data_IF_688569148352
#
_entry.id   IF_688569148352
#
_cell.length_a   1.000
_cell.length_b   1.000
_cell.length_c   1.000
_cell.angle_alpha   90.00
_cell.angle_beta   90.00
_cell.angle_gamma   90.00
#
_symmetry.space_group_name_H-M   'P 1'
#
loop_
_entity.id
_entity.type
_entity.pdbx_description
1 polymer ?
#
# COMPACT_ATOMS: atom_id res chain seq x y z
N UNK A 1 17.66 -7.31 -16.23
CA UNK A 1 17.36 -8.54 -16.21
C UNK A 1 16.09 -8.16 -15.00
N UNK A 2 14.94 -9.28 -15.70
CA UNK A 2 14.02 -9.15 -14.60
C UNK A 2 13.50 -9.38 -13.37
N UNK A 3 13.30 -8.52 -12.37
CA UNK A 3 13.27 -9.50 -11.17
C UNK A 3 12.49 -10.70 -11.02
N UNK A 4 12.53 -11.58 -10.29
CA UNK A 4 11.72 -12.81 -10.23
C UNK A 4 11.30 -12.44 -8.35
N UNK A 5 10.03 -12.85 -8.87
CA UNK A 5 8.89 -12.26 -7.52
C UNK A 5 7.95 -13.36 -7.44
N UNK A 6 7.85 -13.43 -6.03
CA UNK A 6 7.38 -14.86 -5.81
C UNK A 6 6.23 -14.13 -4.86
N UNK A 7 4.49 -14.43 -4.80
CA UNK A 7 3.51 -13.84 -4.02
C UNK A 7 3.38 -14.78 -3.47
N UNK A 8 3.20 -14.37 -1.96
CA UNK A 8 2.58 -15.64 -0.51
C UNK A 8 1.58 -14.37 -0.02
N UNK A 9 0.63 -15.02 -0.08
CA UNK A 9 -1.10 -14.18 -0.26
C UNK A 9 -1.61 -13.88 -1.49
N UNK A 10 -2.14 -14.29 -2.06
CA UNK A 10 -2.88 -14.16 -3.37
C UNK A 10 -4.26 -13.39 -3.46
N UNK A 11 -4.48 -12.73 -1.62
CA UNK A 11 -5.81 -11.50 -1.43
C UNK A 11 -5.41 -10.58 -2.60
N UNK A 12 -6.84 -9.60 -1.67
CA UNK A 12 -6.45 -8.16 -2.55
C UNK A 12 -5.30 -7.85 -3.14
N UNK A 13 -4.41 -7.44 -2.39
CA UNK A 13 -3.03 -6.97 -2.68
C UNK A 13 -1.87 -7.66 -3.67
N UNK A 14 -2.28 -9.08 -3.21
CA UNK A 14 -1.55 -9.94 -3.80
C UNK A 14 -1.84 -10.46 -5.40
N UNK A 15 -3.28 -9.96 -5.52
CA UNK A 15 -3.96 -10.50 -6.68
C UNK A 15 -4.16 -8.92 -7.80
N UNK A 16 -3.68 -7.45 -7.11
CA UNK A 16 -3.39 -6.29 -7.75
C UNK A 16 -1.88 -5.95 -8.06
N UNK A 17 -0.68 -6.67 -7.23
CA UNK A 17 0.12 -6.72 -7.38
C UNK A 17 0.56 -7.63 -8.71
N UNK A 18 0.21 -8.41 -8.85
CA UNK A 18 0.05 -9.75 -10.05
C UNK A 18 -0.40 -9.04 -10.90
N UNK A 19 -1.63 -8.48 -11.23
CA UNK A 19 -2.09 -7.52 -12.77
C UNK A 19 -0.98 -6.36 -12.68
N UNK A 20 -0.12 -5.95 -11.28
CA UNK A 20 0.52 -4.62 -12.12
C UNK A 20 1.81 -4.82 -12.85
N UNK A 21 2.55 -6.34 -12.25
CA UNK A 21 3.85 -6.53 -12.51
C UNK A 21 3.81 -7.89 -13.63
N UNK A 22 2.36 -8.49 -14.16
CA UNK A 22 2.34 -9.29 -15.13
C UNK A 22 2.30 -8.80 -16.48
N UNK A 23 3.75 -9.23 -17.44
CA UNK A 23 3.44 -8.75 -18.78
C UNK A 23 4.24 -7.35 -18.14
N UNK A 24 4.49 -6.84 -17.44
CA UNK A 24 5.51 -5.28 -17.00
C UNK A 24 6.67 -5.63 -17.72
N UNK A 25 7.54 -5.01 -17.88
CA UNK A 25 9.11 -4.80 -18.17
C UNK A 25 9.36 -4.57 -16.89
N UNK A 26 10.79 -5.55 -16.54
CA UNK A 26 11.36 -5.77 -15.24
C UNK A 26 10.71 -6.78 -14.52
N UNK A 27 9.73 -7.06 -15.05
CA UNK A 27 9.29 -8.52 -13.27
C UNK A 27 8.67 -9.62 -14.21
N UNK A 28 9.29 -10.20 -13.31
CA UNK A 28 8.84 -11.82 -13.91
C UNK A 28 7.95 -12.55 -12.11
N UNK A 29 6.57 -12.93 -12.30
CA UNK A 29 5.92 -13.39 -11.02
C UNK A 29 6.08 -15.21 -11.64
N UNK A 30 7.28 -15.53 -10.68
CA UNK A 30 7.26 -16.91 -11.18
C UNK A 30 6.61 -17.73 -10.19
N UNK A 31 5.91 -17.65 -9.14
CA UNK A 31 4.93 -18.37 -7.90
C UNK A 31 4.18 -17.43 -7.31
N UNK A 32 3.40 -18.56 -6.60
CA UNK A 32 1.83 -17.65 -5.88
C UNK A 32 2.40 -18.74 -4.69
N UNK A 33 2.20 -18.28 -3.46
CA UNK A 33 1.58 -19.34 -2.46
C UNK A 33 0.21 -18.78 -1.80
N UNK A 34 -0.88 -19.62 -1.76
CA UNK A 34 -1.85 -19.40 -1.00
C UNK A 34 -2.66 -20.59 -0.53
N UNK A 35 -2.99 -20.61 0.29
CA UNK A 35 -3.90 -21.97 1.22
C UNK A 35 -5.25 -22.22 0.53
N UNK A 36 -5.73 -21.47 -0.67
CA UNK A 36 -7.04 -21.74 -1.06
C UNK A 36 -6.76 -22.45 -2.58
N UNK A 37 -8.04 -22.62 -3.57
CA UNK A 37 -7.58 -23.61 -4.58
C UNK A 37 -7.32 -22.47 -5.80
N UNK A 38 -7.09 -23.16 -6.78
CA UNK A 38 -6.33 -22.53 -7.98
C UNK A 38 -7.42 -22.00 -8.51
N UNK A 39 -8.22 -22.95 -8.64
CA UNK A 39 -9.94 -22.83 -9.25
C UNK A 39 -10.30 -21.31 -8.75
N UNK A 40 -10.46 -21.15 -7.43
CA UNK A 40 -11.10 -19.94 -6.81
C UNK A 40 -10.05 -18.87 -7.34
N UNK A 41 -8.38 -18.83 -6.81
CA UNK A 41 -7.94 -17.82 -7.46
C UNK A 41 -7.73 -17.35 -8.40
N UNK A 42 -8.14 -17.92 -9.44
CA UNK A 42 -8.19 -17.93 -10.91
C UNK A 42 -9.51 -16.94 -10.96
N UNK A 43 -10.81 -17.79 -10.42
CA UNK A 43 -12.13 -16.78 -10.20
C UNK A 43 -11.46 -15.64 -9.71
N UNK A 44 -11.29 -15.19 -8.73
CA UNK A 44 -10.97 -13.83 -8.22
C UNK A 44 -10.16 -13.38 -8.95
N UNK A 45 -9.07 -13.62 -9.37
CA UNK A 45 -8.41 -12.79 -10.58
C UNK A 45 -9.06 -12.41 -11.45
N UNK A 46 -10.16 -13.19 -12.09
CA UNK A 46 -10.97 -12.55 -13.52
C UNK A 46 -11.81 -11.58 -13.12
N UNK A 47 -12.24 -11.72 -11.75
CA UNK A 47 -13.71 -10.85 -11.86
C UNK A 47 -12.94 -10.46 -10.26
N UNK A 48 -13.13 -8.90 -10.60
CA UNK A 48 -12.93 -7.93 -9.17
C UNK A 48 -13.79 -7.10 -9.28
N UNK A 49 -14.77 -6.85 -7.90
CA UNK A 49 -15.83 -6.08 -8.33
C UNK A 49 -15.58 -4.28 -8.11
N UNK A 50 -14.20 -4.22 -7.62
CA UNK A 50 -13.63 -2.56 -7.58
C UNK A 50 -12.86 -2.18 -8.50
N UNK A 51 -11.81 -3.54 -8.79
CA UNK A 51 -10.55 -2.71 -9.66
C UNK A 51 -10.91 -3.65 -11.48
N UNK A 52 -12.35 -4.25 -11.20
CA UNK A 52 -12.76 -4.39 -12.87
C UNK A 52 -12.79 -5.72 -13.08
N UNK A 53 -13.14 -6.42 -14.45
CA UNK A 53 -12.89 -7.64 -14.98
C UNK A 53 -11.37 -7.90 -15.48
N UNK A 54 -10.52 -8.32 -15.31
CA UNK A 54 -9.11 -8.67 -15.96
C UNK A 54 -9.31 -8.99 -17.34
N UNK A 55 -10.42 -10.29 -17.42
CA UNK A 55 -10.62 -10.42 -18.73
C UNK A 55 -10.83 -9.74 -19.85
N UNK A 56 -12.14 -8.46 -19.18
CA UNK A 56 -12.25 -7.44 -19.88
C UNK A 56 -11.42 -6.38 -20.65
N UNK A 57 -10.33 -6.71 -19.99
CA UNK A 57 -9.09 -5.76 -19.45
C UNK A 57 -7.69 -6.55 -20.89
N UNK A 58 -8.38 -7.69 -21.19
CA UNK A 58 -7.53 -8.39 -22.49
C UNK A 58 -6.89 -9.90 -22.12
N UNK A 59 -6.93 -9.71 -20.60
CA UNK A 59 -6.18 -10.76 -20.38
C UNK A 59 -7.11 -12.41 -20.59
N UNK A 60 -6.38 -13.07 -20.63
CA UNK A 60 -7.17 -14.75 -20.53
C UNK A 60 -6.42 -15.38 -18.79
N UNK A 61 -7.45 -15.91 -18.61
CA UNK A 61 -6.82 -16.70 -16.98
C UNK A 61 -7.89 -18.11 -17.02
N UNK A 62 -7.08 -19.30 -16.72
CA UNK A 62 -7.04 -20.42 -16.30
C UNK A 62 -6.47 -20.85 -15.72
N UNK A 63 -7.12 -22.41 -15.09
CA UNK A 63 -6.29 -22.89 -13.98
C UNK A 63 -6.65 -24.61 -13.99
N UNK A 64 -5.37 -25.31 -13.29
CA UNK A 64 -5.37 -26.24 -13.04
C UNK A 64 -5.21 -26.30 -12.22
N UNK A 65 -5.89 -27.90 -11.20
CA UNK A 65 -6.06 -28.51 -9.39
C UNK A 65 -5.20 -29.68 -10.21
N UNK A 66 -4.03 -29.77 -9.13
CA UNK A 66 -3.31 -30.82 -9.19
C UNK A 66 -2.40 -30.74 -7.23
N UNK A 67 -1.59 -32.06 -7.48
CA UNK A 67 -0.57 -31.67 -6.10
C UNK A 67 0.48 -31.12 -7.01
N UNK A 68 1.40 -30.09 -5.51
CA UNK A 68 3.01 -29.58 -5.70
C UNK A 68 2.64 -28.61 -7.40
N UNK A 69 3.92 -29.23 -8.57
CA UNK A 69 3.97 -28.26 -9.18
C UNK A 69 2.54 -28.15 -10.40
N UNK A 70 2.27 -29.20 -10.39
CA UNK A 70 0.98 -29.37 -10.89
C UNK A 70 -0.30 -29.03 -10.65
N UNK A 71 -0.53 -27.86 -9.73
CA UNK A 71 -1.13 -27.18 -8.96
C UNK A 71 -1.00 -25.74 -9.50
N UNK A 72 -1.83 -25.18 -10.51
CA UNK A 72 -1.27 -23.61 -11.38
C UNK A 72 -2.47 -22.64 -11.53
N UNK A 73 -2.06 -21.57 -12.15
CA UNK A 73 -3.01 -21.04 -12.78
C UNK A 73 -2.73 -20.19 -14.39
N UNK A 74 -3.11 -20.75 -15.24
CA UNK A 74 -2.57 -20.19 -16.75
C UNK A 74 -2.85 -18.84 -16.76
N UNK A 75 -2.13 -17.79 -17.28
CA UNK A 75 -2.30 -16.21 -17.28
C UNK A 75 -2.30 -15.63 -18.72
N UNK A 76 -2.67 -15.62 -19.97
CA UNK A 76 -2.54 -15.31 -21.51
C UNK A 76 -1.06 -16.38 -21.73
N UNK A 77 -1.48 -17.47 -21.22
CA UNK A 77 -0.69 -18.48 -21.66
C UNK A 77 0.62 -18.99 -21.11
N UNK A 78 0.85 -18.16 -19.73
CA UNK A 78 1.75 -18.62 -19.00
C UNK A 78 1.86 -19.40 -17.86
N UNK A 79 2.22 -20.53 -17.02
CA UNK A 79 1.75 -21.09 -16.50
C UNK A 79 2.51 -20.69 -15.07
N UNK A 80 1.79 -20.15 -13.98
CA UNK A 80 1.78 -20.06 -12.44
C UNK A 80 2.08 -20.92 -11.54
N UNK A 81 2.54 -21.58 -10.76
CA UNK A 81 2.22 -22.60 -9.86
C UNK A 81 2.03 -21.78 -8.43
N UNK A 82 1.07 -22.74 -8.37
CA UNK A 82 0.32 -22.22 -7.25
C UNK A 82 0.83 -23.02 -5.77
N UNK A 83 1.75 -22.87 -4.71
CA UNK A 83 1.73 -23.69 -3.68
C UNK A 83 1.13 -23.57 -2.50
N UNK A 84 0.86 -23.88 -1.38
CA UNK A 84 -0.19 -24.42 -0.59
C UNK A 84 0.42 -24.76 0.93
N UNK A 85 1.28 -24.15 0.93
CA UNK A 85 2.50 -24.42 2.05
C UNK A 85 2.18 -23.04 3.21
N UNK A 86 1.77 -23.87 4.61
CA UNK A 86 1.33 -22.60 5.36
C UNK A 86 2.12 -22.12 6.00
N UNK A 87 3.47 -23.27 6.21
CA UNK A 87 5.08 -22.40 6.40
C UNK A 87 5.82 -22.06 5.47
N UNK A 88 6.12 -20.48 5.59
CA UNK A 88 6.41 -19.81 4.71
C UNK A 88 8.40 -20.83 4.71
N UNK A 89 9.04 -20.99 5.92
CA UNK A 89 10.01 -21.95 5.50
C UNK A 89 10.08 -23.00 4.95
N UNK A 90 9.28 -23.86 4.21
CA UNK A 90 9.09 -25.23 3.28
C UNK A 90 8.66 -24.88 1.97
N UNK A 91 8.46 -23.42 1.20
CA UNK A 91 8.46 -22.53 0.16
C UNK A 91 9.20 -23.12 -0.33
N UNK A 92 10.06 -23.19 -1.96
CA UNK A 92 11.27 -23.54 -2.93
C UNK A 92 11.56 -22.32 -3.07
N UNK A 93 11.82 -20.77 -2.76
CA UNK A 93 12.07 -20.01 -2.84
C UNK A 93 13.44 -20.11 -3.75
N UNK A 94 14.40 -20.83 -3.07
CA UNK A 94 15.68 -21.30 -3.28
C UNK A 94 15.91 -21.74 -4.80
N UNK A 95 14.96 -23.06 -5.18
CA UNK A 95 15.45 -23.66 -6.32
C UNK A 95 14.74 -23.03 -7.02
N UNK A 96 13.32 -21.62 -7.11
CA UNK A 96 12.95 -21.18 -8.39
C UNK A 96 14.15 -19.60 -8.53
N UNK A 97 15.01 -19.38 -6.80
CA UNK A 97 15.69 -17.77 -7.97
C UNK A 97 15.32 -17.27 -7.82
N UNK A 98 14.55 -17.17 -6.33
CA UNK A 98 13.30 -15.80 -6.07
C UNK A 98 13.92 -14.96 -5.65
N UNK A 99 14.24 -13.44 -5.96
CA UNK A 99 14.84 -12.49 -6.12
C UNK A 99 13.78 -11.77 -4.84
N UNK A 100 12.80 -11.51 -4.80
CA UNK A 100 11.92 -10.98 -3.75
C UNK A 100 10.73 -11.27 -4.05
N UNK A 101 10.40 -11.99 -2.77
CA UNK A 101 9.09 -12.58 -1.71
C UNK A 101 8.40 -11.18 -1.69
N UNK A 102 7.32 -10.84 -1.63
CA UNK A 102 5.97 -9.98 -1.92
C UNK A 102 5.11 -10.86 -0.76
N UNK A 103 5.10 -10.40 0.52
CA UNK A 103 4.41 -11.04 1.75
C UNK A 103 2.94 -10.45 1.85
N UNK A 104 1.94 -10.83 1.63
CA UNK A 104 0.66 -10.35 0.98
C UNK A 104 -0.10 -10.58 2.18
N UNK A 105 0.71 -11.73 3.20
CA UNK A 105 -1.11 -12.53 3.89
C UNK A 105 -1.54 -12.31 5.36
N UNK A 106 -0.29 -11.12 6.00
CA UNK A 106 -0.83 -10.75 7.10
C UNK A 106 -0.37 -11.19 8.67
N UNK A 107 0.13 -12.75 8.21
CA UNK A 107 1.16 -13.49 8.83
C UNK A 107 2.49 -13.27 9.00
N UNK A 108 2.85 -13.07 8.50
CA UNK A 108 4.56 -12.67 8.49
C UNK A 108 5.02 -11.18 8.52
N UNK A 109 3.82 -10.69 9.32
CA UNK A 109 4.54 -8.82 9.73
C UNK A 109 5.08 -8.63 10.86
N UNK A 110 6.65 -9.21 10.92
CA UNK A 110 7.91 -8.68 11.09
C UNK A 110 8.94 -9.66 10.96
N UNK A 111 10.14 -8.75 11.18
CA UNK A 111 10.88 -9.06 10.70
C UNK A 111 11.76 -10.67 11.25
N UNK A 112 11.37 -10.47 12.53
CA UNK A 112 11.46 -12.26 12.70
C UNK A 112 10.72 -13.39 11.85
N UNK A 113 9.51 -13.04 11.96
CA UNK A 113 8.40 -13.99 11.23
C UNK A 113 8.67 -14.10 9.88
N UNK A 114 9.36 -12.73 8.85
CA UNK A 114 9.69 -13.06 7.90
C UNK A 114 10.82 -13.90 7.49
N UNK A 115 11.39 -13.71 8.02
CA UNK A 115 13.17 -14.61 8.25
C UNK A 115 12.44 -15.72 7.80
N UNK A 116 11.61 -16.54 8.02
CA UNK A 116 11.56 -17.25 7.27
C UNK A 116 11.69 -17.84 5.48
N UNK A 117 11.30 -16.72 4.86
CA UNK A 117 11.06 -16.52 3.62
C UNK A 117 12.86 -16.45 3.21
N UNK A 118 13.62 -15.88 3.85
CA UNK A 118 14.92 -15.77 3.61
C UNK A 118 15.44 -17.38 3.82
N UNK A 119 15.24 -17.84 4.96
CA UNK A 119 15.16 -19.03 5.46
C UNK A 119 14.97 -20.42 4.33
N UNK A 120 14.10 -19.73 3.50
CA UNK A 120 13.45 -20.80 2.33
C UNK A 120 14.44 -20.23 1.07
N UNK A 121 14.92 -19.37 1.05
CA UNK A 121 16.29 -19.14 -0.35
C UNK A 121 15.96 -18.31 -1.13
N UNK A 122 14.73 -16.88 -0.70
CA UNK A 122 14.69 -15.98 -1.39
C UNK A 122 15.52 -15.00 -0.65
N UNK A 123 15.96 -14.40 -1.86
CA UNK A 123 16.78 -12.79 -1.49
C UNK A 123 16.64 -12.05 -0.65
N UNK A 124 15.10 -11.34 -1.15
CA UNK A 124 14.80 -10.50 0.11
C UNK A 124 13.05 -10.62 -0.17
N UNK A 125 12.87 -9.87 0.79
CA UNK A 125 11.07 -9.56 1.33
C UNK A 125 10.86 -8.29 1.57
N UNK A 126 9.59 -7.71 0.53
CA UNK A 126 8.66 -6.69 0.99
C UNK A 126 7.71 -7.17 2.17
N UNK A 127 7.48 -6.60 2.86
CA UNK A 127 6.27 -6.93 3.63
C UNK A 127 5.20 -6.09 3.32
N UNK A 128 4.30 -6.29 2.81
CA UNK A 128 2.61 -5.33 2.32
C UNK A 128 2.05 -4.90 3.59
N UNK A 129 2.49 -4.49 5.13
CA UNK A 129 1.85 -3.72 6.29
C UNK A 129 2.97 -3.23 6.77
N UNK A 130 2.47 -2.82 8.18
CA UNK A 130 3.09 -2.26 8.80
C UNK A 130 3.89 -3.46 10.11
N UNK A 131 5.38 -3.42 9.75
CA UNK A 131 5.97 -4.65 10.09
C UNK A 131 6.97 -4.19 11.34
N UNK A 132 6.75 -3.66 12.73
CA UNK A 132 7.74 -2.99 13.62
C UNK A 132 8.91 -1.62 13.94
N UNK A 133 9.43 -1.50 14.10
CA UNK A 133 10.58 -0.41 14.18
C UNK A 133 12.16 -1.05 13.74
N UNK A 134 11.87 -2.29 13.78
CA UNK A 134 13.80 -3.38 13.57
C UNK A 134 14.07 -3.47 11.99
N UNK A 135 12.90 -2.73 11.37
CA UNK A 135 13.40 -2.91 9.80
C UNK A 135 13.06 -1.62 9.27
N UNK A 136 13.24 -1.23 7.71
CA UNK A 136 13.34 -0.46 7.00
C UNK A 136 12.00 -0.24 6.85
N UNK A 137 11.11 0.95 7.33
CA UNK A 137 9.52 1.10 6.53
C UNK A 137 9.77 2.47 6.02
N UNK A 138 9.77 1.54 4.30
CA UNK A 138 9.44 2.69 2.76
C UNK A 138 8.44 3.06 2.51
N UNK A 139 8.02 4.57 1.88
CA UNK A 139 7.43 5.09 0.92
C UNK A 139 8.63 5.34 -0.24
N UNK A 140 7.73 5.12 -1.68
CA UNK A 140 8.88 5.12 -2.39
C UNK A 140 8.40 6.19 -2.90
N UNK A 141 9.80 7.10 -3.60
CA UNK A 141 9.84 8.85 -3.53
C UNK A 141 9.99 9.46 -2.55
N UNK A 142 9.91 8.93 -0.85
CA UNK A 142 10.33 9.76 -0.04
C UNK A 142 11.58 9.10 0.86
N UNK A 143 11.47 8.10 1.08
CA UNK A 143 12.75 7.70 1.69
C UNK A 143 12.84 6.33 1.37
N UNK A 144 12.53 5.52 0.10
CA UNK A 144 13.24 4.64 -0.79
C UNK A 144 14.78 5.31 -0.79
N UNK A 145 15.59 6.05 -0.85
CA UNK A 145 17.30 5.86 -1.23
C UNK A 145 17.21 5.99 0.13
N UNK A 146 17.19 5.58 1.36
CA UNK A 146 17.45 4.91 2.49
C UNK A 146 17.49 3.57 2.76
N UNK A 147 17.27 3.21 1.62
CA UNK A 147 17.86 1.65 1.38
C UNK A 147 19.03 1.01 0.88
N UNK A 148 19.66 0.23 1.56
CA UNK A 148 20.79 -0.55 1.09
C UNK A 148 21.34 -1.64 0.66
N UNK A 149 22.65 -2.06 0.39
CA UNK A 149 22.30 -3.67 -0.25
C UNK A 149 22.20 -4.60 0.84
N UNK A 150 22.80 -4.30 2.08
CA UNK A 150 22.20 -4.99 3.56
C UNK A 150 21.06 -5.23 3.39
N UNK A 151 20.35 -4.20 3.35
CA UNK A 151 18.87 -4.62 3.99
C UNK A 151 18.67 -5.70 3.18
N UNK A 152 17.70 -6.89 3.65
CA UNK A 152 16.86 -8.09 3.11
C UNK A 152 15.54 -8.49 3.79
N UNK A 153 14.60 -7.06 4.40
CA UNK A 153 13.29 -7.62 4.67
C UNK A 153 12.72 -5.80 5.10
N UNK A 154 12.32 -5.79 4.39
CA UNK A 154 11.70 -4.16 4.74
C UNK A 154 10.09 -4.06 4.80
N UNK A 155 9.53 -3.09 5.08
CA UNK A 155 8.39 -2.83 5.48
C UNK A 155 7.73 -1.74 4.34
N UNK A 156 6.74 -2.21 3.33
CA UNK A 156 6.12 -0.98 2.15
C UNK A 156 5.14 -0.13 2.64
N UNK A 157 4.99 0.06 4.65
CA UNK A 157 4.02 0.86 5.21
C UNK A 157 2.78 0.54 5.31
N UNK A 158 1.96 1.38 5.36
CA UNK A 158 0.28 1.11 5.41
C UNK A 158 -0.09 2.25 3.61
N UNK A 159 -1.13 1.80 3.28
CA UNK A 159 -1.70 2.54 1.98
C UNK A 159 -2.15 4.07 2.88
N UNK A 160 -2.32 4.41 3.69
CA UNK A 160 -2.42 5.58 4.27
C UNK A 160 -1.09 6.10 4.72
N UNK A 161 -0.08 5.54 5.09
CA UNK A 161 1.20 6.24 5.30
C UNK A 161 1.76 6.50 3.67
N UNK A 162 1.82 5.60 2.84
CA UNK A 162 2.01 5.99 1.62
C UNK A 162 1.13 7.29 0.96
N UNK A 163 -0.02 7.80 1.30
CA UNK A 163 -0.62 8.70 0.87
C UNK A 163 -0.34 10.54 1.90
N UNK A 164 0.37 10.08 3.29
CA UNK A 164 0.50 11.01 3.65
C UNK A 164 1.48 11.48 3.80
N UNK A 165 2.74 10.70 3.82
CA UNK A 165 4.38 10.66 3.37
C UNK A 165 4.56 12.17 2.57
N UNK A 166 4.57 11.86 1.22
CA UNK A 166 4.72 12.82 0.00
C UNK A 166 4.06 14.43 0.51
N UNK A 167 2.89 14.11 0.64
CA UNK A 167 2.14 15.18 0.97
C UNK A 167 3.12 16.02 2.18
N UNK A 168 2.64 15.45 3.55
CA UNK A 168 3.18 15.85 4.58
C UNK A 168 5.14 16.69 4.44
N UNK A 169 5.58 15.27 3.67
CA UNK A 169 7.07 15.96 3.49
C UNK A 169 7.01 17.23 2.45
N UNK A 170 6.27 17.69 1.28
CA UNK A 170 6.26 18.50 0.42
C UNK A 170 5.56 19.68 1.76
N UNK A 171 4.83 19.59 2.25
CA UNK A 171 4.40 20.28 3.26
C UNK A 171 5.56 21.12 4.30
N UNK A 172 6.23 20.05 4.91
CA UNK A 172 7.01 20.46 5.57
C UNK A 172 8.96 21.00 5.03
N UNK A 173 9.23 20.46 3.66
CA UNK A 173 10.03 21.29 2.99
C UNK A 173 9.66 22.80 2.84
N UNK A 174 8.15 23.47 2.50
CA UNK A 174 7.85 24.59 2.19
C UNK A 174 7.64 25.44 3.65
N UNK A 175 7.15 24.86 4.49
CA UNK A 175 7.55 25.60 6.12
C UNK A 175 7.15 24.40 6.94
N UNK A 176 8.44 24.45 8.06
CA UNK A 176 8.23 23.21 9.22
C UNK A 176 6.90 23.12 9.74
N UNK A 177 6.62 21.81 10.03
CA UNK A 177 5.62 21.52 10.74
C UNK A 177 5.96 21.68 12.29
N UNK A 178 5.36 22.21 12.92
CA UNK A 178 5.27 22.00 14.62
C UNK A 178 4.41 21.09 15.40
N UNK A 179 3.15 21.19 14.41
CA UNK A 179 1.85 19.87 15.12
C UNK A 179 1.18 19.46 14.30
N UNK A 180 0.53 18.64 14.11
CA UNK A 180 -0.61 18.28 13.37
C UNK A 180 -1.50 17.09 13.80
N UNK A 181 -3.03 16.99 13.18
CA UNK A 181 -3.62 15.99 13.73
C UNK A 181 -4.37 15.66 11.69
N UNK A 182 -3.86 14.51 11.47
CA UNK A 182 -4.79 13.47 9.99
C UNK A 182 -5.65 12.91 10.38
N UNK A 183 -6.38 13.11 9.47
CA UNK A 183 -7.72 12.16 9.63
C UNK A 183 -7.73 10.96 8.33
N UNK A 184 -7.70 9.92 8.02
CA UNK A 184 -8.47 9.44 6.63
C UNK A 184 -9.93 9.09 6.88
N UNK A 185 -10.20 9.54 5.53
CA UNK A 185 -11.69 8.88 4.81
C UNK A 185 -11.50 7.78 4.58
N UNK A 186 -11.76 6.73 5.59
CA UNK A 186 -11.21 5.12 3.90
C UNK A 186 -12.18 4.56 4.19
N UNK A 187 -12.01 4.19 2.59
CA UNK A 187 -12.93 2.79 2.36
C UNK A 187 -12.62 1.91 3.69
N UNK A 188 -13.92 0.92 3.52
CA UNK A 188 -13.60 -0.55 4.57
C UNK A 188 -12.95 -1.56 4.20
N UNK A 189 -12.28 -2.55 4.89
CA UNK A 189 -11.37 -3.37 4.45
C UNK A 189 -12.06 -4.67 4.57
N UNK A 190 -11.32 -5.67 4.08
CA UNK A 190 -11.39 -6.95 4.31
C UNK A 190 -11.88 -7.53 5.82
N UNK A 191 -11.04 -7.00 6.36
CA UNK A 191 -11.22 -7.42 7.98
C UNK A 191 -12.09 -6.58 8.84
N UNK A 192 -13.25 -5.82 8.26
CA UNK A 192 -14.25 -5.29 8.75
C UNK A 192 -15.28 -6.63 8.02
N UNK A 193 -16.38 -6.89 8.93
CA UNK A 193 -17.55 -7.73 8.46
C UNK A 193 -18.47 -7.26 7.71
N UNK A 194 -19.00 -8.18 6.84
CA UNK A 194 -19.62 -7.31 5.88
C UNK A 194 -21.64 -7.24 6.54
N UNK A 195 -21.98 -7.78 7.89
CA UNK A 195 -22.88 -7.88 8.69
C UNK A 195 -22.42 -7.88 9.40
N UNK A 196 -23.51 -7.59 10.85
CA UNK A 196 -22.91 -7.40 12.11
C UNK A 196 -22.39 -8.91 12.93
N UNK A 197 -21.03 -9.09 12.95
CA UNK A 197 -20.29 -10.42 13.79
C UNK A 197 -19.19 -10.41 14.29
N UNK A 198 -18.70 -11.42 15.17
CA UNK A 198 -17.26 -11.26 15.28
C UNK A 198 -16.38 -11.30 14.48
N UNK A 199 -15.62 -9.83 14.95
CA UNK A 199 -14.29 -9.72 14.11
C UNK A 199 -12.92 -10.33 14.45
N UNK A 200 -12.35 -11.27 14.05
CA UNK A 200 -11.21 -11.85 14.52
C UNK A 200 -10.20 -11.61 15.53
N UNK A 201 -10.19 -10.37 15.68
CA UNK A 201 -9.02 -9.34 16.84
C UNK A 201 -10.42 -8.94 17.74
N UNK A 202 -11.41 -9.39 17.73
CA UNK A 202 -12.07 -8.67 19.20
C UNK A 202 -12.68 -7.00 19.10
N UNK A 203 -12.14 -6.66 17.27
CA UNK A 203 -12.58 -5.11 17.52
C UNK A 203 -13.78 -4.90 17.31
N UNK A 204 -14.31 -3.97 18.90
CA UNK A 204 -16.26 -4.19 18.09
C UNK A 204 -16.67 -3.37 17.93
N UNK A 205 -15.81 -2.09 17.06
CA UNK A 205 -16.37 -1.49 16.02
C UNK A 205 -16.61 -2.30 14.53
N UNK A 206 -15.06 -2.88 14.19
CA UNK A 206 -15.54 -3.54 12.90
C UNK A 206 -16.04 -5.04 12.98
N UNK A 207 -16.49 -5.41 14.35
CA UNK A 207 -17.62 -6.51 14.27
C UNK A 207 -18.86 -5.71 13.60
N UNK A 208 -19.40 -4.68 13.23
CA UNK A 208 -20.29 -4.23 12.86
C UNK A 208 -20.44 -4.07 11.41
N UNK A 209 -21.71 -4.07 10.46
CA UNK A 209 -21.75 -4.05 9.18
C UNK A 209 -20.93 -2.72 8.25
N UNK A 210 -19.86 -2.90 7.57
CA UNK A 210 -19.20 -2.08 7.28
C UNK A 210 -19.94 -1.53 5.85
N UNK A 211 -20.74 -1.67 4.90
CA UNK A 211 -21.37 -1.40 3.72
C UNK A 211 -22.93 -0.18 4.39
N UNK A 212 -22.75 0.02 5.84
CA UNK A 212 -23.80 0.50 6.41
C UNK A 212 -23.97 1.78 7.22
N UNK A 213 -22.48 1.49 8.13
CA UNK A 213 -22.09 2.14 8.92
C UNK A 213 -20.60 3.49 8.78
N UNK A 214 -20.51 4.75 9.45
CA UNK A 214 -19.28 5.36 9.38
C UNK A 214 -18.16 4.69 10.94
N UNK A 215 -17.10 3.93 10.19
CA UNK A 215 -16.50 2.87 11.67
C UNK A 215 -15.17 3.92 12.15
N UNK A 216 -15.70 3.94 13.52
CA UNK A 216 -13.94 5.57 13.61
C UNK A 216 -13.50 3.81 13.77
N UNK A 217 -11.70 3.57 13.21
CA UNK A 217 -10.74 2.70 13.79
C UNK A 217 -9.50 3.91 14.04
N UNK A 218 -8.69 3.39 15.17
CA UNK A 218 -7.33 3.58 15.26
C UNK A 218 -6.65 3.23 13.70
N UNK A 219 -5.61 4.02 13.15
CA UNK A 219 -4.43 3.94 12.32
C UNK A 219 -2.92 4.92 12.74
N UNK A 220 -2.13 3.92 12.79
CA UNK A 220 -0.87 3.85 12.87
C UNK A 220 0.15 4.89 11.95
N UNK A 221 -0.47 5.30 10.71
CA UNK A 221 0.15 6.00 9.90
C UNK A 221 0.69 7.51 10.37
N UNK A 222 0.19 8.18 11.50
CA UNK A 222 0.70 9.19 11.99
C UNK A 222 1.78 8.91 13.08
N UNK A 223 1.70 8.03 13.37
CA UNK A 223 3.01 7.55 14.24
C UNK A 223 4.37 7.09 13.33
N UNK A 224 3.52 6.44 12.11
CA UNK A 224 4.76 5.60 11.48
C UNK A 224 5.51 6.66 10.34
N UNK A 225 4.56 8.01 10.21
CA UNK A 225 5.11 8.93 9.74
C UNK A 225 6.71 9.19 10.21
N UNK A 226 7.23 9.07 11.33
CA UNK A 226 8.29 9.40 12.20
C UNK A 226 9.48 8.11 11.70
N UNK A 227 8.82 7.16 10.80
CA UNK A 227 9.73 6.66 10.43
C UNK A 227 10.88 6.46 8.83
N UNK A 228 9.34 7.10 8.22
CA UNK A 228 9.95 7.69 7.10
C UNK A 228 10.17 8.81 6.63
N UNK A 229 9.55 10.05 7.71
CA UNK A 229 10.61 11.34 7.97
C UNK A 229 10.81 11.54 9.65
N UNK A 230 12.18 11.66 9.61
CA UNK A 230 12.02 11.51 10.65
C UNK A 230 11.76 12.81 11.43
N UNK A 231 11.78 14.46 11.12
CA UNK A 231 11.72 15.09 11.49
C UNK A 231 10.38 15.54 12.22
N UNK A 232 9.16 14.73 11.49
CA UNK A 232 7.84 14.42 11.88
C UNK A 232 7.73 13.63 13.01
N UNK A 233 8.52 12.99 13.51
CA UNK A 233 8.65 12.21 14.84
C UNK A 233 7.74 12.68 15.88
N UNK A 234 6.62 12.32 16.46
CA UNK A 234 6.00 12.82 17.94
C UNK A 234 5.55 13.86 17.40
N UNK A 235 5.31 15.11 15.86
CA UNK A 235 4.30 15.91 15.54
C UNK A 235 3.34 15.53 15.19
N UNK A 236 2.62 14.74 14.79
CA UNK A 236 1.62 13.91 14.54
C UNK A 236 0.60 13.04 15.20
N UNK A 237 -0.50 13.30 15.29
CA UNK A 237 -1.34 12.71 15.61
C UNK A 237 -2.08 12.35 14.53
N UNK A 238 -2.93 11.05 14.82
CA UNK A 238 -4.16 10.73 13.64
C UNK A 238 -5.53 9.52 13.82
N UNK A 239 -6.45 9.85 13.01
CA UNK A 239 -7.73 8.80 13.28
C UNK A 239 -7.78 8.76 11.58
N UNK A 240 -9.15 7.61 12.00
CA UNK A 240 -9.31 7.07 10.54
C UNK A 240 -10.92 6.65 10.83
N UNK A 241 -11.71 7.18 9.47
CA UNK A 241 -13.16 6.48 9.53
C UNK A 241 -13.38 5.94 8.61
N UNK A 242 -13.72 4.84 8.24
CA UNK A 242 -14.19 3.88 7.51
C UNK A 242 -15.24 3.93 6.93
N UNK A 243 -15.78 4.13 5.88
CA UNK A 243 -17.20 4.50 5.41
C UNK A 243 -17.97 4.01 4.25
N UNK A 244 -18.98 3.68 3.95
CA UNK A 244 -19.42 3.06 2.63
C UNK A 244 -18.94 2.91 0.92
N UNK A 245 -17.99 3.11 1.29
CA UNK A 245 -17.44 2.70 -0.06
C UNK A 245 -16.24 1.82 0.00
N UNK A 246 -16.18 1.10 -1.43
CA UNK A 246 -15.57 -0.38 -1.56
C UNK A 246 -14.17 0.11 -1.55
N UNK A 247 -13.70 1.08 -2.22
CA UNK A 247 -12.13 1.85 -2.27
C UNK A 247 -12.55 3.12 -2.33
N UNK A 248 -11.22 4.06 -2.92
CA UNK A 248 -11.58 5.12 -3.22
C UNK A 248 -11.41 6.12 -1.47
N UNK A 249 -9.66 6.52 -0.70
CA UNK A 249 -9.52 6.92 0.26
C UNK A 249 -9.11 8.37 0.10
N UNK A 250 -9.34 9.37 1.18
CA UNK A 250 -8.77 10.38 1.17
C UNK A 250 -8.06 10.61 2.54
N UNK A 251 -6.99 11.64 2.45
CA UNK A 251 -6.02 11.46 4.00
C UNK A 251 -6.17 13.14 3.81
N UNK A 252 -6.68 13.90 5.07
CA UNK A 252 -7.15 15.46 5.46
C UNK A 252 -5.83 15.56 6.63
N UNK A 253 -4.91 16.31 6.58
CA UNK A 253 -3.57 16.66 7.50
C UNK A 253 -3.95 18.26 7.45
N UNK A 254 -4.25 18.70 8.88
CA UNK A 254 -4.59 19.48 9.50
C UNK A 254 -3.16 20.12 10.31
N UNK A 255 -2.47 21.09 9.77
CA UNK A 255 -1.11 21.33 10.62
C UNK A 255 -0.78 22.42 11.00
N UNK A 256 0.00 22.76 11.94
CA UNK A 256 0.65 24.30 12.41
C UNK A 256 2.11 24.09 11.50
N UNK A 257 2.27 24.97 10.94
CA UNK A 257 3.38 25.34 10.51
C UNK A 257 4.00 26.71 10.79
N UNK A 258 5.20 26.67 10.53
CA UNK A 258 6.17 28.02 11.16
C UNK A 258 5.86 28.68 10.16
N UNK A 259 5.46 30.06 10.51
CA UNK A 259 5.73 31.09 9.61
C UNK A 259 4.28 31.44 9.24
N UNK A 260 4.03 32.19 7.90
CA UNK A 260 3.29 32.79 7.34
C UNK A 260 3.14 31.75 5.87
N UNK A 261 2.20 31.37 5.21
CA UNK A 261 2.38 30.68 4.43
C UNK A 261 0.65 31.01 3.74
N UNK A 262 0.49 31.07 2.08
CA UNK A 262 -0.30 31.09 1.33
C UNK A 262 -0.88 29.70 0.76
N UNK A 263 -2.15 29.83 0.03
CA UNK A 263 -2.98 28.66 -0.44
C UNK A 263 -1.75 28.43 -1.83
N UNK A 264 -1.51 29.46 -2.06
CA UNK A 264 -0.64 29.42 -3.97
C UNK A 264 0.51 28.65 -3.67
N UNK A 265 1.18 29.18 -2.23
CA UNK A 265 2.56 29.12 -1.62
C UNK A 265 2.53 27.13 -1.77
N UNK A 266 1.19 26.54 -0.58
CA UNK A 266 1.20 25.87 -0.91
C UNK A 266 0.93 24.96 -2.02
N UNK A 267 0.43 24.91 -2.49
CA UNK A 267 -0.18 24.37 -4.40
C UNK A 267 0.57 24.19 -5.01
N UNK A 268 1.45 25.41 -4.82
CA UNK A 268 3.36 25.61 -5.58
C UNK A 268 3.90 24.49 -5.59
N UNK A 269 4.36 24.35 -4.01
CA UNK A 269 5.29 23.41 -3.70
C UNK A 269 4.62 21.89 -3.84
N UNK A 270 3.46 21.60 -3.84
CA UNK A 270 2.40 20.31 -4.21
C UNK A 270 3.03 19.98 -5.41
N UNK A 271 2.70 20.65 -6.36
CA UNK A 271 2.73 21.05 -7.81
C UNK A 271 4.27 20.42 -8.18
N UNK A 272 5.60 21.32 -7.54
CA UNK A 272 6.34 21.22 -7.70
C UNK A 272 7.43 19.81 -7.26
N UNK A 273 7.12 19.39 -6.42
CA UNK A 273 6.71 18.27 -5.68
C UNK A 273 6.44 17.06 -6.23
N UNK A 274 5.63 17.18 -7.54
CA UNK A 274 4.83 16.12 -8.42
C UNK A 274 5.92 15.17 -8.95
N UNK A 275 5.14 13.97 -8.72
CA UNK A 275 6.14 12.94 -9.41
C UNK A 275 5.43 11.90 -9.84
N UNK A 276 5.86 10.63 -10.56
CA UNK A 276 5.07 9.17 -11.04
C UNK A 276 4.37 8.22 -10.10
N UNK A 277 4.47 9.21 -8.61
CA UNK A 277 4.00 8.39 -7.58
C UNK A 277 3.28 9.51 -6.60
N UNK A 278 3.73 11.15 -6.68
CA UNK A 278 2.85 12.09 -6.11
C UNK A 278 1.54 12.46 -7.06
N UNK A 279 0.88 13.11 -7.33
CA UNK A 279 0.21 13.49 -8.51
C UNK A 279 -0.60 14.56 -7.77
N UNK A 280 -0.78 15.29 -8.75
CA UNK A 280 -1.29 17.17 -8.33
C UNK A 280 -2.80 17.20 -9.36
N UNK A 281 -3.61 17.90 -8.44
CA UNK A 281 -5.23 17.41 -8.81
C UNK A 281 -5.66 19.11 -9.06
N UNK A 282 -6.11 19.50 -9.83
CA UNK A 282 -7.15 20.51 -9.84
C UNK A 282 -8.35 20.46 -10.02
N UNK A 283 -9.34 19.63 -10.39
CA UNK A 283 -10.38 19.10 -10.69
C UNK A 283 -11.24 19.18 -9.34
N UNK A 284 -12.56 18.93 -9.49
CA UNK A 284 -13.22 18.94 -8.54
C UNK A 284 -14.14 17.57 -8.46
N UNK A 285 -13.16 16.44 -7.95
CA UNK A 285 -12.92 15.06 -8.05
C UNK A 285 -13.87 14.15 -6.61
N UNK A 286 -14.19 13.27 -7.05
CA UNK A 286 -14.83 11.99 -5.66
C UNK A 286 -14.66 10.77 -5.71
N UNK A 287 -14.43 9.90 -4.70
CA UNK A 287 -13.61 8.87 -4.08
C UNK A 287 -13.91 7.62 -5.62
N UNK A 288 -14.99 7.50 -6.12
CA UNK A 288 -14.97 6.53 -7.39
C UNK A 288 -14.38 7.17 -8.32
N UNK A 289 -13.56 8.43 -8.65
CA UNK A 289 -12.59 8.86 -10.01
C UNK A 289 -11.03 8.69 -10.26
N UNK A 290 -10.91 8.00 -8.30
CA UNK A 290 -9.29 7.53 -8.28
C UNK A 290 -9.41 5.99 -8.14
N UNK A 291 -10.86 5.55 -8.05
CA UNK A 291 -10.33 3.69 -8.69
C UNK A 291 -9.57 2.94 -9.73
N UNK A 292 -8.73 2.49 -9.20
CA UNK A 292 -7.30 2.18 -10.38
C UNK A 292 -6.47 3.02 -10.47
N UNK A 293 -6.21 4.17 -9.67
CA UNK A 293 -5.41 5.13 -9.69
C UNK A 293 -3.88 4.41 -9.41
N UNK A 294 -2.46 5.03 -9.83
CA UNK A 294 -1.47 4.69 -9.44
C UNK A 294 -0.54 5.35 -8.70
N UNK A 295 -0.41 6.58 -8.61
CA UNK A 295 -0.65 7.72 -7.75
C UNK A 295 -0.59 7.13 -6.25
N UNK A 296 0.55 6.95 -5.04
CA UNK A 296 0.27 6.76 -3.95
C UNK A 296 -0.17 7.88 -3.46
N UNK A 297 -0.21 8.74 -3.79
CA UNK A 297 -1.11 10.08 -3.37
C UNK A 297 -1.16 10.56 -4.59
N UNK A 298 -2.28 11.30 -4.13
CA UNK A 298 -2.90 12.25 -5.51
C UNK A 298 -3.22 13.73 -4.91
N UNK A 299 -2.11 14.69 -4.65
CA UNK A 299 -2.53 16.01 -4.00
C UNK A 299 -3.67 17.06 -4.78
N UNK A 300 -4.94 17.18 -3.76
CA UNK A 300 -5.68 18.00 -4.34
C UNK A 300 -5.70 19.46 -4.20
N UNK A 301 -5.70 20.05 -4.92
CA UNK A 301 -5.07 21.55 -4.94
C UNK A 301 -6.55 22.46 -4.69
N UNK A 302 -7.70 21.52 -5.09
CA UNK A 302 -9.06 22.43 -4.25
C UNK A 302 -9.37 22.25 -3.24
N UNK A 303 -8.90 21.68 -2.16
CA UNK A 303 -9.05 21.41 -1.10
C UNK A 303 -8.12 21.94 0.02
N UNK A 304 -6.85 22.84 -0.40
CA UNK A 304 -6.06 23.44 0.49
C UNK A 304 -6.66 24.93 0.86
N UNK A 305 -6.53 24.49 2.23
CA UNK A 305 -7.18 26.20 3.36
C UNK A 305 -6.22 26.59 3.89
N UNK A 306 -5.65 27.81 4.76
CA UNK A 306 -5.11 28.67 5.40
C UNK A 306 -5.97 29.13 6.40
N UNK A 307 -5.53 29.71 7.22
CA UNK A 307 -5.64 30.29 8.57
C UNK A 307 -4.44 31.12 9.27
N UNK A 308 -3.93 32.15 9.15
CA UNK A 308 -3.17 32.58 9.59
C UNK A 308 -3.30 33.14 11.44
N UNK A 309 -2.60 33.09 12.42
CA UNK A 309 -2.29 32.50 13.51
C UNK A 309 -2.33 33.61 14.13
N UNK A 310 -2.25 34.46 15.29
CA UNK A 310 -1.69 35.32 16.27
C UNK A 310 -0.19 35.20 16.75
N UNK A 311 0.37 34.21 16.84
CA UNK A 311 2.12 34.08 16.47
C UNK A 311 2.89 34.28 15.55
N UNK A 312 2.28 34.36 14.42
CA UNK A 312 2.72 34.68 12.96
C UNK A 312 3.15 33.27 12.83
N UNK A 313 2.35 31.98 13.69
CA UNK A 313 2.22 30.75 11.77
C UNK A 313 0.88 30.66 11.67
N UNK A 314 0.94 29.33 10.67
CA UNK A 314 -0.19 28.98 10.04
C UNK A 314 -0.84 28.02 10.18
N UNK A 315 -2.47 28.06 10.55
CA UNK A 315 -2.45 26.22 10.32
C UNK A 315 -2.94 26.49 8.73
N UNK A 316 -2.53 24.91 8.50
CA UNK A 316 -2.86 24.42 7.32
C UNK A 316 -3.32 23.28 6.94
N UNK A 317 -4.62 23.22 6.41
CA UNK A 317 -5.59 21.82 5.91
C UNK A 317 -5.23 21.69 4.12
N UNK A 318 -4.44 20.42 4.13
CA UNK A 318 -4.28 19.65 2.36
C UNK A 318 -4.58 18.42 2.84
N UNK A 319 -5.27 18.14 1.85
CA UNK A 319 -5.71 16.89 1.13
C UNK A 319 -5.29 15.92 -0.18
N UNK A 320 -5.20 15.07 0.18
CA UNK A 320 -4.69 13.71 -1.07
C UNK A 320 -5.60 12.89 -0.62
N UNK A 321 -5.97 12.29 -1.86
CA UNK A 321 -6.61 11.13 -2.59
C UNK A 321 -5.82 10.21 -2.64
N UNK A 322 -6.08 8.72 -2.18
CA UNK A 322 -5.13 7.25 -2.62
C UNK A 322 -6.89 6.31 -2.85
N UNK A 323 -6.59 5.65 -3.90
CA UNK A 323 -6.73 4.00 -4.20
C UNK A 323 -6.58 3.28 -2.77
N UNK A 324 -6.84 3.04 -1.57
CA UNK A 324 -6.09 2.54 -0.82
C UNK A 324 -5.45 1.02 -1.01
N UNK A 325 -6.40 0.41 -1.96
CA UNK A 325 -5.53 -0.82 -3.23
C UNK A 325 -4.61 -0.68 -3.83
N UNK A 326 -5.03 -0.21 -4.81
CA UNK A 326 -4.01 -0.09 -5.87
C UNK A 326 -3.25 0.92 -6.18
N UNK A 327 -3.42 2.11 -5.39
CA UNK A 327 -2.20 3.63 -5.08
C UNK A 327 -1.25 2.73 -4.71
N UNK A 328 -1.54 1.86 -3.28
CA UNK A 328 -0.98 0.97 -2.61
C UNK A 328 0.04 0.50 -3.21
N UNK A 329 -0.18 -0.40 -3.97
CA UNK A 329 0.31 -1.41 -4.72
C UNK A 329 0.99 -1.13 -5.61
N UNK A 330 0.78 -0.07 -6.15
CA UNK A 330 1.67 0.88 -6.93
C UNK A 330 3.20 1.31 -6.31
N UNK A 331 2.47 1.82 -5.09
CA UNK A 331 4.18 2.29 -4.65
C UNK A 331 4.75 0.65 -4.03
N UNK A 332 4.71 -0.32 -3.57
CA UNK A 332 5.12 -1.95 -3.47
C UNK A 332 5.39 -2.04 -4.69
N UNK A 333 5.30 -1.79 -5.45
CA UNK A 333 5.77 -2.69 -6.88
C UNK A 333 6.79 -2.04 -7.22
N UNK A 334 6.84 -0.58 -7.36
CA UNK A 334 7.93 0.46 -7.36
C UNK A 334 9.11 0.40 -6.96
N UNK A 335 8.54 -0.41 -5.58
CA UNK A 335 9.85 -0.01 -4.00
C UNK A 335 10.47 -1.53 -4.34
N UNK A 336 9.28 -2.65 -5.00
CA UNK A 336 10.43 -4.02 -5.12
C UNK A 336 11.11 -4.12 -5.97
N UNK A 337 10.54 -3.40 -7.17
CA UNK A 337 11.96 -3.07 -8.63
C UNK A 337 12.91 -2.60 -7.76
N UNK A 338 13.13 -1.31 -7.27
CA UNK A 338 14.00 -0.26 -6.82
C UNK A 338 15.22 -1.62 -5.34
N UNK A 339 14.55 -2.04 -4.92
CA UNK A 339 14.86 -2.87 -3.87
C UNK A 339 15.95 -4.06 -4.47
N UNK A 340 15.52 -4.64 -5.12
CA UNK A 340 16.21 -5.74 -6.25
C UNK A 340 17.30 -5.03 -7.08
N UNK A 341 17.24 -3.92 -7.34
CA UNK A 341 18.59 -3.32 -7.57
C UNK A 341 19.36 -3.03 -6.79
N UNK A 342 19.37 -2.97 -5.86
CA UNK A 342 20.32 -2.59 -4.75
C UNK A 342 21.51 -3.80 -4.22
N UNK A 343 21.42 -4.64 -5.30
CA UNK A 343 22.55 -5.97 -5.31
C UNK A 343 21.99 -7.40 -5.43
#
# INVERSE_FOLDING_TARGET
MSVKVAINGFGRIGRLAFRQMFGAEGYEVVAINDLTSAKMLAHLLKYDSTQGNYVAQGHTVDFHEGEGEDNYIVVDGKKIVIYKMPNAADLPWGKLGVDVVLECTGFYTSKAKAQAHIDAGARKVVISAPAGNDLPTIVFNVNHKTLTKEDTIISAASCTTNCLAPMAKALNDLAPIESGIMCTIHAYTGDQMPLDGPQRKGDLRRSRAAAVNIVPNSTGAAKAIGLVIPELNGKLIGAAQHVPTPTGSTTILNAVVKGAVTVDQVNAQMKAEATESFGYNTDEIVSSDIIGMRFGSLFDATQTMVLPLPNGDTQVQVVSWYDNENSYTSQMVRTIKYFSELG
#
